data_IF_682319487706
#
_entry.id   IF_682319487706
#
_cell.length_a   1.000
_cell.length_b   1.000
_cell.length_c   1.000
_cell.angle_alpha   90.00
_cell.angle_beta   90.00
_cell.angle_gamma   90.00
#
_symmetry.space_group_name_H-M   'P 1'
#
loop_
_entity.id
_entity.type
_entity.pdbx_description
1 polymer ?
#
# COMPACT_ATOMS: atom_id res chain seq x y z
N UNK A 1 30.81 -4.58 4.49
CA UNK A 1 29.39 -4.40 4.93
C UNK A 1 28.20 -4.62 4.34
N UNK A 2 27.64 -6.25 4.32
CA UNK A 2 26.48 -6.47 3.83
C UNK A 2 25.50 -5.75 4.29
N UNK A 3 24.59 -5.03 2.77
CA UNK A 3 24.11 -4.23 2.71
C UNK A 3 22.82 -5.01 2.76
N UNK A 4 22.04 -5.72 3.93
CA UNK A 4 21.06 -6.28 3.98
C UNK A 4 19.81 -5.91 3.09
N UNK A 5 18.96 -6.35 2.13
CA UNK A 5 18.06 -5.72 1.61
C UNK A 5 16.67 -7.20 1.51
N UNK A 6 15.89 -6.58 1.70
CA UNK A 6 14.51 -7.72 0.89
C UNK A 6 13.87 -7.06 -0.34
N UNK A 7 13.37 -8.37 -1.19
CA UNK A 7 12.31 -7.75 -2.07
C UNK A 7 11.13 -7.93 -1.83
N UNK A 8 10.24 -6.80 -2.37
CA UNK A 8 9.17 -6.90 -2.16
C UNK A 8 8.27 -6.68 -3.27
N UNK A 9 7.57 -7.56 -4.36
CA UNK A 9 7.01 -7.16 -5.57
C UNK A 9 8.24 -6.87 -6.08
N UNK A 10 8.59 -5.81 -7.32
CA UNK A 10 9.48 -5.16 -8.03
C UNK A 10 10.49 -4.27 -7.48
N UNK A 11 10.11 -4.30 -5.82
CA UNK A 11 11.02 -2.85 -4.73
C UNK A 11 11.94 -3.91 -4.14
N UNK A 12 12.93 -2.89 -4.04
CA UNK A 12 14.18 -3.76 -3.04
C UNK A 12 13.93 -2.23 -1.76
N UNK A 13 14.09 -3.22 -1.00
CA UNK A 13 14.25 -2.11 0.47
C UNK A 13 15.17 -3.04 1.20
N UNK A 14 15.97 -1.50 1.54
CA UNK A 14 16.84 -1.48 2.40
C UNK A 14 16.64 -1.89 4.06
N UNK A 15 17.53 -2.96 4.48
CA UNK A 15 17.16 -3.87 5.91
C UNK A 15 16.29 -5.14 5.67
N UNK A 16 16.02 -5.70 6.47
CA UNK A 16 15.10 -5.46 7.57
C UNK A 16 16.34 -4.77 8.58
N UNK A 17 16.11 -3.58 9.33
CA UNK A 17 16.67 -3.58 11.08
C UNK A 17 15.58 -3.35 11.92
N UNK A 18 16.12 -3.89 13.30
CA UNK A 18 15.62 -3.73 13.93
C UNK A 18 15.05 -2.31 14.67
N UNK A 19 13.57 -1.95 14.76
CA UNK A 19 13.18 -0.63 14.71
C UNK A 19 13.77 0.46 15.42
N UNK A 20 14.30 0.01 16.60
CA UNK A 20 15.41 0.37 18.27
C UNK A 20 16.59 1.01 17.17
N UNK A 21 17.22 0.48 15.98
CA UNK A 21 18.41 1.12 15.65
C UNK A 21 18.40 2.02 14.56
N UNK A 22 16.82 2.38 14.51
CA UNK A 22 16.66 3.94 13.10
C UNK A 22 17.51 4.54 13.78
N UNK A 23 18.06 5.17 12.61
CA UNK A 23 19.73 6.48 12.56
C UNK A 23 18.99 7.62 11.80
N UNK A 24 19.74 8.28 10.81
CA UNK A 24 19.77 9.41 10.66
C UNK A 24 18.35 10.15 9.94
N UNK A 25 18.04 11.00 9.96
CA UNK A 25 16.53 11.67 9.17
C UNK A 25 17.09 11.34 7.45
N UNK A 26 15.81 11.11 7.17
CA UNK A 26 15.67 10.22 5.62
C UNK A 26 14.11 11.12 5.15
N UNK A 27 14.41 11.48 3.69
CA UNK A 27 13.21 12.13 3.34
C UNK A 27 12.75 11.12 2.03
N UNK A 28 11.28 11.35 2.08
CA UNK A 28 11.19 10.65 0.83
C UNK A 28 11.21 9.61 0.63
N UNK A 29 10.56 8.25 1.16
CA UNK A 29 10.20 7.21 1.49
C UNK A 29 9.32 6.25 2.09
N UNK A 30 8.89 5.26 0.86
CA UNK A 30 8.13 4.13 1.86
C UNK A 30 8.56 3.51 3.15
N UNK A 31 8.40 3.26 4.08
CA UNK A 31 8.69 1.82 4.75
C UNK A 31 7.74 0.89 5.08
N UNK A 32 8.18 -0.12 5.69
CA UNK A 32 7.39 -1.58 6.31
C UNK A 32 8.01 -1.62 7.62
N UNK A 33 7.17 -1.43 8.14
CA UNK A 33 6.87 -1.99 9.53
C UNK A 33 6.96 -4.03 9.64
N UNK A 34 7.79 -4.86 10.01
CA UNK A 34 7.47 -6.13 9.79
C UNK A 34 7.65 -6.83 11.56
N UNK A 35 6.73 -7.36 11.81
CA UNK A 35 7.06 -8.58 12.54
C UNK A 35 8.11 -9.85 12.45
N UNK A 36 8.84 -9.64 13.06
CA UNK A 36 10.06 -11.13 13.00
C UNK A 36 9.24 -12.13 13.86
N UNK A 37 8.73 -13.12 13.10
CA UNK A 37 8.45 -14.52 13.46
C UNK A 37 9.67 -15.80 13.01
N UNK A 38 10.73 -16.09 14.05
CA UNK A 38 11.67 -17.18 14.35
C UNK A 38 12.13 -16.78 13.04
N UNK A 39 12.37 -17.21 11.69
CA UNK A 39 12.96 -16.88 10.47
C UNK A 39 12.39 -16.20 9.51
N UNK A 40 11.48 -15.95 9.86
CA UNK A 40 10.32 -15.27 8.75
C UNK A 40 9.74 -13.76 9.18
N UNK A 41 9.69 -12.92 8.41
CA UNK A 41 9.49 -11.56 8.40
C UNK A 41 7.65 -11.46 8.24
N UNK A 42 6.25 -11.20 8.75
CA UNK A 42 5.41 -11.17 8.30
C UNK A 42 5.54 -9.47 7.89
N UNK A 43 4.93 -8.73 7.48
CA UNK A 43 4.20 -7.10 6.84
C UNK A 43 3.58 -6.66 7.66
N UNK A 44 3.34 -6.09 8.60
CA UNK A 44 2.26 -5.82 9.32
C UNK A 44 1.59 -4.48 9.04
N UNK A 45 2.62 -3.35 8.50
CA UNK A 45 1.99 -2.08 7.94
C UNK A 45 2.98 -2.24 7.53
N UNK A 46 2.26 -0.64 6.46
CA UNK A 46 3.18 0.24 5.10
C UNK A 46 2.53 1.42 4.91
N UNK A 47 3.77 2.18 5.25
CA UNK A 47 3.43 3.98 4.81
C UNK A 47 4.65 4.36 4.30
N UNK A 48 3.74 6.00 4.13
CA UNK A 48 5.26 6.77 3.38
C UNK A 48 5.42 8.23 4.65
N UNK A 49 6.36 8.47 4.27
CA UNK A 49 6.81 9.73 4.80
C UNK A 49 7.59 10.68 3.80
N UNK A 50 7.43 11.75 4.03
CA UNK A 50 8.07 13.44 3.49
C UNK A 50 9.62 13.08 3.89
N UNK A 51 9.34 13.37 5.79
CA UNK A 51 10.79 12.94 6.16
C UNK A 51 10.51 12.70 7.45
N UNK A 52 11.46 11.85 8.10
CA UNK A 52 11.84 11.36 9.64
C UNK A 52 12.37 12.43 9.70
N UNK A 53 12.41 12.77 11.08
CA UNK A 53 12.40 14.06 11.91
C UNK A 53 13.75 13.60 12.93
N UNK A 54 13.19 12.07 13.22
CA UNK A 54 14.45 12.02 14.68
C UNK A 54 14.04 10.50 14.76
N UNK A 55 15.25 10.30 15.31
CA UNK A 55 15.07 8.37 16.06
C UNK A 55 13.60 8.12 16.92
N UNK A 56 12.94 8.83 17.15
CA UNK A 56 11.54 8.20 18.03
C UNK A 56 10.66 8.75 16.96
N UNK A 57 10.44 9.08 15.48
CA UNK A 57 9.53 9.11 14.60
C UNK A 57 9.00 7.88 14.87
N UNK A 58 9.19 6.39 14.29
CA UNK A 58 8.25 5.30 14.36
C UNK A 58 7.72 5.34 15.88
N UNK A 59 8.44 5.43 16.98
CA UNK A 59 8.08 4.96 17.95
C UNK A 59 6.80 6.20 18.74
N UNK A 60 6.89 7.25 17.79
CA UNK A 60 5.98 8.56 18.05
C UNK A 60 4.55 8.28 16.97
N UNK A 61 4.79 7.23 16.21
CA UNK A 61 3.52 6.81 15.37
C UNK A 61 2.37 6.61 15.78
N UNK A 62 0.87 6.88 15.16
CA UNK A 62 -0.12 6.85 15.66
C UNK A 62 -0.63 5.05 15.76
N UNK A 63 0.07 4.02 14.75
CA UNK A 63 -0.35 2.96 15.00
C UNK A 63 1.10 1.88 15.59
N UNK A 64 1.77 2.63 16.27
CA UNK A 64 2.72 2.23 16.72
C UNK A 64 2.33 0.89 18.08
N UNK A 65 1.42 1.22 18.67
CA UNK A 65 0.48 0.17 19.47
C UNK A 65 -0.33 -1.09 18.68
N UNK A 66 -0.51 -1.10 17.32
CA UNK A 66 -1.21 -1.74 16.63
C UNK A 66 0.57 -2.51 16.38
N UNK A 67 0.88 -1.70 15.72
CA UNK A 67 2.00 -2.92 15.60
C UNK A 67 3.05 -3.19 16.73
N UNK A 68 3.30 -2.98 18.14
CA UNK A 68 3.59 -3.65 19.10
C UNK A 68 2.66 -5.34 19.31
N UNK A 69 1.22 -4.84 19.40
CA UNK A 69 0.18 -5.84 19.45
C UNK A 69 -0.09 -6.77 18.74
N UNK A 70 0.41 -6.64 17.05
CA UNK A 70 0.61 -7.61 16.52
C UNK A 70 2.19 -8.75 16.28
N UNK A 71 3.19 -7.66 16.59
CA UNK A 71 4.67 -8.81 16.96
C UNK A 71 4.53 -9.23 18.32
N UNK A 72 3.77 -8.25 19.29
CA UNK A 72 4.45 -9.39 20.50
C UNK A 72 5.05 -8.60 21.38
N UNK A 73 6.30 -8.15 20.62
CA UNK A 73 7.06 -7.39 21.39
C UNK A 73 8.00 -6.08 20.44
N UNK A 74 7.95 -5.47 20.95
CA UNK A 74 9.28 -4.02 20.18
C UNK A 74 10.20 -4.84 19.60
N UNK A 75 11.00 -5.19 20.21
CA UNK A 75 12.47 -6.64 19.96
C UNK A 75 11.96 -7.26 18.62
N UNK A 76 10.60 -7.31 18.40
CA UNK A 76 10.55 -8.56 17.18
C UNK A 76 10.35 -7.61 15.95
N UNK A 77 9.59 -6.34 16.72
CA UNK A 77 9.68 -4.83 15.36
C UNK A 77 10.76 -4.56 14.36
N UNK A 78 10.60 -4.89 12.82
CA UNK A 78 11.78 -4.31 12.31
C UNK A 78 11.38 -3.42 11.10
N UNK A 79 12.37 -2.59 10.76
CA UNK A 79 12.16 -1.76 9.60
C UNK A 79 12.40 -2.43 8.61
N UNK A 80 12.00 -1.77 7.27
CA UNK A 80 12.61 -1.56 6.24
C UNK A 80 12.21 -0.78 5.39
N UNK A 81 12.89 -0.09 4.41
CA UNK A 81 12.65 1.51 4.05
C UNK A 81 13.31 1.29 2.28
N UNK A 82 12.58 1.79 1.65
CA UNK A 82 12.89 2.23 0.08
C UNK A 82 12.74 3.73 0.25
N UNK A 83 13.96 4.11 -0.57
CA UNK A 83 14.08 5.38 -0.44
C UNK A 83 13.83 5.83 -1.76
N UNK A 84 13.03 7.08 -1.77
CA UNK A 84 12.12 7.71 -3.17
C UNK A 84 12.73 9.21 -3.20
N UNK A 85 13.54 9.57 -3.04
CA UNK A 85 14.06 10.65 -3.15
C UNK A 85 13.30 11.67 -3.68
N UNK A 86 13.36 11.49 -5.46
CA UNK A 86 12.73 12.39 -6.24
C UNK A 86 11.41 11.85 -6.90
N UNK A 87 10.12 11.38 -5.67
CA UNK A 87 9.04 10.68 -6.08
C UNK A 87 8.12 12.12 -5.90
N UNK A 88 7.02 12.39 -6.11
CA UNK A 88 6.28 12.71 -6.03
C UNK A 88 5.23 12.01 -4.58
N UNK A 89 4.63 12.26 -3.77
CA UNK A 89 3.83 11.83 -3.23
C UNK A 89 2.61 10.52 -3.83
N UNK A 90 2.14 10.68 -5.02
CA UNK A 90 1.19 9.80 -5.59
C UNK A 90 1.98 8.63 -6.17
N UNK A 91 3.40 8.85 -6.57
CA UNK A 91 4.07 7.45 -6.82
C UNK A 91 4.45 6.69 -5.71
N UNK A 92 4.91 7.17 -4.26
CA UNK A 92 4.82 6.66 -3.35
C UNK A 92 3.45 5.93 -2.56
N UNK A 93 2.69 6.49 -2.82
CA UNK A 93 0.60 6.01 -2.29
C UNK A 93 1.02 4.89 -3.58
N UNK A 94 0.93 5.05 -4.72
CA UNK A 94 1.08 3.79 -5.68
C UNK A 94 1.80 2.61 -5.38
N UNK A 95 3.00 2.96 -4.46
CA UNK A 95 3.98 1.40 -4.14
C UNK A 95 2.83 1.27 -2.47
N UNK A 96 2.22 1.97 -1.97
CA UNK A 96 1.84 1.86 -0.68
C UNK A 96 0.37 0.94 -1.18
N UNK A 97 -0.37 0.75 -2.23
CA UNK A 97 -1.20 0.42 -2.44
C UNK A 97 -1.44 -1.17 -2.95
N UNK A 98 -0.04 -1.40 -4.01
CA UNK A 98 0.31 -2.74 -4.50
C UNK A 98 0.31 -3.36 -3.98
N UNK A 99 1.27 -2.69 -2.46
CA UNK A 99 1.90 -3.81 -0.90
C UNK A 99 0.56 -4.09 -0.02
N UNK A 100 -0.29 -3.13 -0.32
CA UNK A 100 -1.40 -3.50 0.82
C UNK A 100 -2.65 -4.29 0.24
N UNK A 101 -2.61 -4.05 -1.32
CA UNK A 101 -3.25 -5.17 -2.17
C UNK A 101 -2.63 -6.65 -2.28
N UNK A 102 -1.52 -6.79 -2.39
CA UNK A 102 -0.77 -8.05 -2.58
C UNK A 102 -1.33 -8.87 -0.75
N UNK A 103 -0.18 -8.06 0.52
CA UNK A 103 0.02 -9.09 1.51
C UNK A 103 -0.89 -8.15 2.80
N UNK A 104 -2.01 -7.37 2.38
CA UNK A 104 -2.87 -6.80 3.32
C UNK A 104 -2.41 -7.12 5.04
N UNK A 105 -1.59 -6.00 4.80
CA UNK A 105 -0.74 -5.61 6.53
C UNK A 105 -2.03 -5.60 7.32
N UNK A 106 -2.14 -5.99 8.33
CA UNK A 106 -3.18 -6.15 9.66
C UNK A 106 -3.72 -4.38 10.08
N UNK A 107 -1.90 -3.66 10.30
CA UNK A 107 -2.29 -2.60 10.73
C UNK A 107 -2.96 -1.48 9.89
N UNK A 108 -2.82 -1.61 8.86
CA UNK A 108 -3.10 -0.78 7.45
C UNK A 108 -4.49 -0.91 7.11
N UNK A 109 -5.29 -1.68 7.77
CA UNK A 109 -6.58 -1.64 7.62
C UNK A 109 -7.48 -0.59 8.40
N UNK A 110 -6.76 -0.10 9.17
CA UNK A 110 -7.84 1.65 9.88
C UNK A 110 -6.82 2.67 9.71
N UNK A 111 -5.83 2.52 8.55
CA UNK A 111 -5.42 3.51 7.77
C UNK A 111 -5.74 4.01 7.00
N UNK A 112 -7.40 2.75 6.39
CA UNK A 112 -7.84 3.26 5.03
C UNK A 112 -8.58 4.53 5.21
N UNK A 113 -8.51 6.07 5.13
CA UNK A 113 -9.74 7.07 5.21
C UNK A 113 -10.48 6.30 4.48
N UNK A 114 -12.17 6.22 4.95
CA UNK A 114 -13.16 6.59 4.39
C UNK A 114 -13.44 7.95 3.72
N UNK A 115 -12.95 7.92 2.54
CA UNK A 115 -12.99 8.46 1.49
C UNK A 115 -14.49 8.73 1.74
N UNK A 116 -15.12 9.15 2.74
CA UNK A 116 -16.51 9.38 1.79
C UNK A 116 -16.61 10.29 0.83
N UNK A 117 -17.05 9.30 -0.43
CA UNK A 117 -17.33 10.33 -1.68
C UNK A 117 -18.63 11.26 -1.20
N UNK A 118 -17.97 12.77 -1.06
CA UNK A 118 -18.62 13.91 -1.07
C UNK A 118 -19.50 13.68 -2.47
N UNK A 119 -20.00 12.23 -3.14
CA UNK A 119 -21.24 12.55 -3.83
C UNK A 119 -22.80 12.42 -3.37
N UNK A 120 -22.87 13.60 -3.65
CA UNK A 120 -24.98 13.51 -3.27
C UNK A 120 -25.43 12.85 -4.25
N UNK A 121 -25.76 11.72 -3.94
CA UNK A 121 -26.59 10.79 -4.95
C UNK A 121 -27.90 11.61 -5.19
N UNK A 122 -28.22 12.12 -5.77
CA UNK A 122 -29.50 12.70 -6.21
C UNK A 122 -30.06 10.92 -6.27
N UNK A 123 -31.06 10.45 -5.59
CA UNK A 123 -31.99 9.20 -6.00
C UNK A 123 -32.47 9.59 -7.18
N UNK A 124 -32.33 9.14 -8.52
CA UNK A 124 -33.64 8.84 -9.27
C UNK A 124 -33.67 7.05 -9.34
N UNK A 125 -34.98 6.63 -9.09
CA UNK A 125 -35.19 5.60 -9.15
C UNK A 125 -35.42 5.14 -10.63
N UNK A 126 -34.00 3.80 -11.07
CA UNK A 126 -35.06 2.95 -12.04
C UNK A 126 -33.26 2.45 -12.41
N UNK A 127 -33.45 0.77 -12.39
CA UNK A 127 -32.73 0.14 -13.57
C UNK A 127 -31.92 -0.62 -12.29
N UNK A 128 -31.85 -2.15 -11.80
CA UNK A 128 -31.20 -2.98 -11.34
C UNK A 128 -30.50 -3.21 -12.58
N UNK A 129 -29.25 -3.10 -12.91
CA UNK A 129 -28.05 -3.08 -13.87
C UNK A 129 -27.08 -4.19 -12.94
N UNK A 130 -26.83 -5.45 -13.12
CA UNK A 130 -25.90 -6.68 -12.45
C UNK A 130 -24.51 -6.37 -13.03
N UNK A 131 -24.36 -5.39 -13.20
CA UNK A 131 -22.69 -5.37 -13.52
C UNK A 131 -21.94 -5.95 -12.84
N UNK A 132 -21.40 -7.26 -13.30
CA UNK A 132 -20.18 -8.20 -12.89
C UNK A 132 -19.04 -6.63 -12.42
N UNK A 133 -18.45 -6.64 -11.48
CA UNK A 133 -17.30 -6.22 -11.22
C UNK A 133 -15.97 -6.51 -11.48
N UNK A 134 -15.66 -5.97 -12.42
CA UNK A 134 -14.15 -5.94 -13.05
C UNK A 134 -13.35 -5.95 -12.16
N UNK A 135 -12.50 -6.76 -11.81
CA UNK A 135 -11.47 -6.72 -11.01
C UNK A 135 -9.77 -7.13 -11.64
N UNK A 136 -8.53 -5.98 -11.42
CA UNK A 136 -7.56 -5.81 -12.21
C UNK A 136 -6.61 -7.22 -12.08
N UNK A 137 -6.69 -7.86 -13.06
CA UNK A 137 -5.48 -9.52 -12.68
C UNK A 137 -3.90 -8.72 -12.05
N UNK A 138 -3.33 -8.06 -12.50
CA UNK A 138 -2.23 -7.77 -12.20
C UNK A 138 -2.14 -7.06 -10.71
N UNK A 139 -3.04 -6.17 -10.07
CA UNK A 139 -3.01 -5.51 -8.65
C UNK A 139 -4.16 -6.02 -7.63
N UNK A 140 -5.39 -6.39 -8.54
CA UNK A 140 -6.71 -7.02 -7.86
C UNK A 140 -7.69 -5.58 -7.78
N UNK A 141 -6.91 -4.35 -7.94
CA UNK A 141 -8.04 -3.58 -7.97
C UNK A 141 -9.43 -3.74 -8.71
N UNK A 142 -10.50 -2.89 -8.50
CA UNK A 142 -11.60 -2.53 -9.40
C UNK A 142 -10.94 -1.93 -10.80
N UNK A 143 -11.52 -1.75 -11.93
CA UNK A 143 -11.56 -1.16 -13.35
C UNK A 143 -12.48 -1.01 -13.67
N UNK A 144 -12.49 0.18 -14.31
CA UNK A 144 -13.43 1.38 -14.61
C UNK A 144 -13.41 1.17 -16.21
N UNK A 145 -15.14 1.14 -16.94
CA UNK A 145 -15.09 1.55 -17.75
C UNK A 145 -14.45 3.26 -18.28
N UNK A 146 -13.23 2.59 -19.39
CA UNK A 146 -12.86 3.95 -20.03
C UNK A 146 -13.47 4.26 -21.09
N UNK A 147 -13.75 3.41 -22.28
CA UNK A 147 -14.08 3.49 -23.15
C UNK A 147 -15.25 2.28 -23.64
N UNK A 148 -16.16 2.75 -24.14
CA UNK A 148 -16.94 1.78 -24.70
C UNK A 148 -16.95 2.01 -26.38
N UNK A 149 -16.65 0.86 -26.95
CA UNK A 149 -16.79 1.03 -28.68
C UNK A 149 -17.91 -0.04 -29.31
N UNK A 150 -18.45 -0.41 -30.06
CA UNK A 150 -19.45 -0.90 -30.81
C UNK A 150 -19.43 -2.61 -30.22
N UNK A 151 -17.64 -3.04 -30.31
CA UNK A 151 -17.84 -4.42 -30.63
C UNK A 151 -16.80 -4.95 -29.48
N UNK A 152 -16.75 -3.83 -28.58
CA UNK A 152 -15.53 -3.71 -27.40
C UNK A 152 -15.59 -2.94 -26.03
N UNK A 153 -15.19 -2.85 -24.87
CA UNK A 153 -15.36 -1.92 -23.94
C UNK A 153 -13.62 -2.15 -23.33
N UNK A 154 -12.92 -0.39 -23.06
CA UNK A 154 -11.91 -0.87 -23.03
C UNK A 154 -11.89 -0.30 -21.35
N UNK A 155 -11.49 -0.58 -20.37
CA UNK A 155 -11.52 -0.81 -18.71
C UNK A 155 -10.23 -0.15 -18.42
N UNK A 156 -9.66 0.35 -17.28
CA UNK A 156 -8.44 0.99 -16.56
C UNK A 156 -8.39 0.66 -15.47
N UNK A 157 -7.55 0.39 -14.70
CA UNK A 157 -7.32 -0.09 -13.42
C UNK A 157 -6.95 1.13 -12.73
N UNK A 158 -7.80 1.57 -11.92
CA UNK A 158 -7.85 2.53 -10.78
C UNK A 158 -6.80 2.60 -9.72
N UNK A 159 -6.17 1.63 -9.55
CA UNK A 159 -4.86 0.94 -8.61
C UNK A 159 -3.96 0.87 -9.55
N UNK A 160 -3.58 0.38 -10.61
CA UNK A 160 -1.92 0.26 -11.41
C UNK A 160 -1.87 1.05 -12.98
N UNK A 161 -3.43 1.40 -13.48
CA UNK A 161 -3.72 2.05 -14.39
C UNK A 161 -3.44 0.66 -16.12
N UNK A 162 -3.79 -0.10 -15.45
CA UNK A 162 -3.48 -1.52 -16.57
C UNK A 162 -4.66 -1.33 -17.33
N UNK A 163 -4.41 -1.19 -18.56
CA UNK A 163 -5.77 -1.18 -19.50
C UNK A 163 -6.00 -2.75 -20.32
N UNK A 164 -7.34 -2.86 -20.02
CA UNK A 164 -8.04 -4.45 -20.84
C UNK A 164 -9.48 -4.47 -21.29
N UNK A 165 -9.00 -5.02 -22.50
CA UNK A 165 -10.06 -4.59 -23.55
C UNK A 165 -10.85 -6.07 -23.52
N UNK A 166 -12.09 -6.00 -23.25
CA UNK A 166 -13.52 -7.18 -23.82
C UNK A 166 -14.02 -6.82 -24.64
N UNK A 167 -14.11 -7.99 -25.41
CA UNK A 167 -15.43 -7.90 -26.63
C UNK A 167 -16.99 -8.03 -25.77
N UNK A 168 -17.95 -7.63 -26.75
CA UNK A 168 -18.76 -7.47 -26.31
C UNK A 168 -19.66 -9.04 -27.16
N UNK A 169 -20.08 -9.86 -26.33
CA UNK A 169 -20.46 -11.30 -26.93
C UNK A 169 -22.04 -10.86 -27.03
#
# INVERSE_FOLDING_TARGET
MYSLSIQILQYEFLGPIPISEWGPPMEKLVYLILSRNKDKFDIIYVGDCEKTDDKSFFASHKQFQCWLKQSGSEQSLHLAILPMFESSKEKRTNVIHKIISQYKPHCNSNDIPESKPDYVVRVSNDSIDNSEKIICTCCGSEMNLEKSLEHSNLYRCIGCGLSDTRINS
#
